data_IF_347866758738
#
_entry.id   IF_347866758738
#
_cell.length_a   1.000
_cell.length_b   1.000
_cell.length_c   1.000
_cell.angle_alpha   90.00
_cell.angle_beta   90.00
_cell.angle_gamma   90.00
#
_symmetry.space_group_name_H-M   'P 1'
#
loop_
_entity.id
_entity.type
_entity.pdbx_description
1 polymer ?
#
# COMPACT_ATOMS: atom_id res chain seq x y z
N UNK A 1 -40.76 7.83 -8.83
CA UNK A 1 -40.27 6.39 -7.93
C UNK A 1 -40.71 6.51 -6.70
N UNK A 2 -41.10 5.49 -5.86
CA UNK A 2 -40.70 5.06 -4.49
C UNK A 2 -39.54 5.25 -3.76
N UNK A 3 -39.81 5.87 -2.89
CA UNK A 3 -38.40 6.04 -1.78
C UNK A 3 -38.17 4.69 -1.06
N UNK A 4 -36.94 4.41 -1.55
CA UNK A 4 -36.82 2.98 -0.70
C UNK A 4 -35.94 2.95 0.26
N UNK A 5 -36.09 2.00 1.64
CA UNK A 5 -35.27 2.25 2.55
C UNK A 5 -33.99 1.73 2.57
N UNK A 6 -33.03 2.73 2.59
CA UNK A 6 -31.26 2.59 2.61
C UNK A 6 -30.71 1.72 3.61
N UNK A 7 -29.93 0.95 3.30
CA UNK A 7 -29.02 0.04 3.67
C UNK A 7 -27.94 1.10 4.31
N UNK A 8 -27.68 1.05 5.86
CA UNK A 8 -26.57 1.43 6.35
C UNK A 8 -25.83 0.08 6.98
N UNK A 9 -24.28 -0.06 6.89
CA UNK A 9 -23.22 -0.55 7.69
C UNK A 9 -22.27 -0.85 7.42
N UNK A 10 -21.73 -1.77 7.78
CA UNK A 10 -20.58 -2.17 7.52
C UNK A 10 -20.10 -3.89 7.62
N UNK A 11 -19.36 -4.30 6.76
CA UNK A 11 -18.74 -5.91 7.40
C UNK A 11 -17.28 -5.75 8.19
N UNK A 12 -17.34 -5.58 9.25
CA UNK A 12 -15.79 -5.40 10.13
C UNK A 12 -15.12 -6.60 10.41
N UNK A 13 -15.32 -7.97 10.01
CA UNK A 13 -15.05 -9.60 9.90
C UNK A 13 -14.67 -10.18 9.28
N UNK A 14 -13.99 -10.52 8.11
CA UNK A 14 -14.70 -11.94 7.36
C UNK A 14 -13.49 -12.55 7.86
N UNK A 15 -12.82 -13.78 8.36
CA UNK A 15 -11.95 -15.06 8.80
C UNK A 15 -12.69 -15.88 8.01
N UNK A 16 -11.56 -17.15 8.56
CA UNK A 16 -12.61 -18.65 8.47
C UNK A 16 -13.25 -19.12 9.53
N UNK A 17 -13.13 -18.32 10.75
CA UNK A 17 -14.37 -18.76 12.03
C UNK A 17 -15.30 -17.85 12.32
N UNK A 18 -15.27 -16.35 11.33
CA UNK A 18 -16.73 -15.80 11.82
C UNK A 18 -16.95 -14.54 10.49
N UNK A 19 -17.89 -14.22 10.38
CA UNK A 19 -18.76 -13.13 9.75
C UNK A 19 -19.21 -12.29 10.51
N UNK A 20 -18.63 -11.10 10.96
CA UNK A 20 -19.47 -10.21 11.78
C UNK A 20 -19.32 -8.46 11.58
N UNK A 21 -20.26 -7.64 11.79
CA UNK A 21 -20.63 -6.34 11.71
C UNK A 21 -21.70 -5.48 12.37
N UNK A 22 -22.17 -4.80 11.66
CA UNK A 22 -23.17 -4.12 11.96
C UNK A 22 -24.17 -3.28 10.68
N UNK A 23 -25.52 -3.86 10.88
CA UNK A 23 -25.97 -3.28 9.52
C UNK A 23 -27.61 -2.56 10.43
N UNK A 24 -28.15 -1.23 9.91
CA UNK A 24 -29.80 -1.14 9.77
C UNK A 24 -30.07 -0.47 8.57
N UNK A 25 -31.31 -1.00 8.31
CA UNK A 25 -32.37 -0.44 7.88
C UNK A 25 -32.82 1.23 7.63
N UNK A 26 -32.46 2.34 7.29
CA UNK A 26 -33.20 3.51 7.42
C UNK A 26 -34.57 4.02 6.30
N UNK A 27 -35.42 4.19 6.97
CA UNK A 27 -36.84 4.74 6.04
C UNK A 27 -36.49 6.07 5.57
N UNK A 28 -37.22 6.89 4.38
CA UNK A 28 -37.63 7.70 3.98
C UNK A 28 -37.74 8.61 5.56
N UNK A 29 -38.39 8.15 6.21
CA UNK A 29 -38.99 9.46 7.30
C UNK A 29 -38.04 9.16 8.22
N UNK A 30 -36.42 8.68 7.81
CA UNK A 30 -35.48 8.77 9.18
C UNK A 30 -35.85 7.67 10.42
N UNK A 31 -36.89 7.06 10.87
CA UNK A 31 -36.75 5.70 11.38
C UNK A 31 -35.78 4.69 10.30
N UNK A 32 -35.13 3.98 11.93
CA UNK A 32 -34.20 2.95 11.76
C UNK A 32 -34.75 1.80 12.26
N UNK A 33 -34.19 0.68 11.47
CA UNK A 33 -34.92 -0.81 12.01
C UNK A 33 -33.66 -1.87 11.94
N UNK A 34 -33.34 -2.79 12.77
CA UNK A 34 -32.44 -3.90 12.12
C UNK A 34 -32.78 -4.00 10.84
N UNK A 35 -31.79 -4.67 9.95
CA UNK A 35 -31.53 -4.81 9.13
C UNK A 35 -31.91 -6.42 8.32
N UNK A 36 -32.17 -7.34 8.01
CA UNK A 36 -32.54 -8.69 7.22
C UNK A 36 -31.88 -8.70 6.43
N UNK A 37 -30.81 -9.33 6.52
CA UNK A 37 -29.42 -9.76 5.86
C UNK A 37 -29.49 -10.91 5.44
N UNK A 38 -29.26 -11.23 3.84
CA UNK A 38 -28.81 -12.20 2.85
C UNK A 38 -27.54 -12.46 3.04
N UNK A 39 -26.96 -13.45 3.11
CA UNK A 39 -25.17 -13.70 2.70
C UNK A 39 -25.13 -14.65 2.09
N UNK A 40 -24.22 -14.28 1.14
CA UNK A 40 -24.03 -15.15 -0.56
C UNK A 40 -22.62 -15.27 -0.38
N UNK A 41 -22.33 -16.94 -0.35
CA UNK A 41 -20.85 -17.18 -0.27
C UNK A 41 -20.69 -18.16 -2.27
N UNK A 42 -19.69 -17.10 -2.84
CA UNK A 42 -19.42 -17.50 -4.39
C UNK A 42 -20.84 -17.09 -5.08
N UNK A 43 -21.37 -16.37 -4.77
CA UNK A 43 -23.14 -15.86 -5.40
C UNK A 43 -24.14 -16.75 -4.72
N UNK A 44 -23.92 -17.50 -4.14
CA UNK A 44 -25.47 -18.44 -3.95
C UNK A 44 -25.45 -18.17 -2.31
N UNK A 45 -26.88 -18.01 -2.11
CA UNK A 45 -27.41 -17.44 -0.95
C UNK A 45 -27.10 -18.63 0.38
N UNK A 46 -26.48 -18.55 1.35
CA UNK A 46 -26.28 -19.62 2.15
C UNK A 46 -26.98 -19.10 3.63
N UNK A 47 -27.30 -17.83 4.15
CA UNK A 47 -27.71 -17.50 5.68
C UNK A 47 -28.73 -16.05 4.62
N UNK A 48 -29.75 -16.48 5.88
CA UNK A 48 -30.78 -15.03 6.17
C UNK A 48 -31.19 -15.10 7.41
N UNK A 49 -30.63 -13.85 7.84
CA UNK A 49 -30.63 -13.06 9.21
C UNK A 49 -31.11 -12.20 9.87
N UNK A 50 -31.29 -11.23 10.51
CA UNK A 50 -31.28 -10.29 11.44
C UNK A 50 -30.24 -9.62 12.36
N UNK A 51 -29.69 -8.29 11.65
CA UNK A 51 -28.74 -7.92 12.24
C UNK A 51 -29.23 -7.08 13.92
N UNK A 52 -29.56 -7.91 14.72
CA UNK A 52 -30.39 -7.81 16.33
C UNK A 52 -29.28 -7.49 17.40
N UNK A 53 -27.97 -8.20 17.02
CA UNK A 53 -26.98 -8.16 18.50
C UNK A 53 -26.93 -6.34 18.52
N UNK A 54 -26.61 -6.38 19.89
CA UNK A 54 -26.72 -4.60 20.71
C UNK A 54 -25.10 -4.15 19.81
N UNK A 55 -25.11 -3.22 19.75
CA UNK A 55 -23.82 -2.66 19.55
C UNK A 55 -23.93 -1.19 19.66
N UNK A 56 -23.59 -0.63 21.22
CA UNK A 56 -23.78 1.00 21.36
C UNK A 56 -22.71 2.00 21.14
N UNK A 57 -21.68 1.23 20.52
CA UNK A 57 -20.41 2.05 20.35
C UNK A 57 -20.86 2.36 18.76
N UNK A 58 -21.80 1.57 18.17
CA UNK A 58 -22.05 1.94 16.72
C UNK A 58 -23.27 3.23 16.61
N UNK A 59 -23.96 3.24 17.94
CA UNK A 59 -25.23 4.42 18.23
C UNK A 59 -24.26 5.79 18.67
N UNK A 60 -22.91 5.10 19.65
CA UNK A 60 -22.40 6.89 20.18
C UNK A 60 -21.72 7.22 19.05
N UNK A 61 -21.02 6.47 18.22
CA UNK A 61 -20.45 6.89 16.86
C UNK A 61 -21.51 7.62 15.57
N UNK A 62 -22.64 7.41 15.91
CA UNK A 62 -23.84 7.74 15.46
C UNK A 62 -24.32 7.26 14.21
N UNK A 63 -23.22 6.18 13.95
CA UNK A 63 -24.11 5.37 12.77
C UNK A 63 -25.13 5.00 12.17
N UNK A 64 -25.89 4.80 13.66
CA UNK A 64 -27.20 4.14 13.18
C UNK A 64 -27.74 4.78 15.09
N UNK A 65 -29.09 5.13 14.83
CA UNK A 65 -29.83 5.84 15.83
C UNK A 65 -30.29 4.65 17.15
N UNK A 66 -30.29 3.40 16.31
CA UNK A 66 -30.92 2.31 17.02
C UNK A 66 -29.38 1.35 17.34
N UNK A 67 -29.62 0.61 18.82
CA UNK A 67 -28.78 -0.38 18.88
C UNK A 67 -28.30 -1.68 19.01
N UNK A 68 -29.45 -2.11 18.58
CA UNK A 68 -29.54 -3.14 17.96
C UNK A 68 -29.52 -3.27 16.11
N UNK A 69 -28.15 -3.33 16.29
CA UNK A 69 -27.71 -3.10 14.57
C UNK A 69 -26.50 -4.27 13.98
N UNK A 70 -26.19 -5.20 15.14
CA UNK A 70 -25.08 -6.01 14.86
C UNK A 70 -25.05 -7.42 14.69
N UNK A 71 -24.61 -7.73 13.70
CA UNK A 71 -24.40 -9.55 13.52
C UNK A 71 -23.05 -10.32 13.98
N UNK A 72 -23.24 -11.37 14.32
CA UNK A 72 -22.11 -12.47 14.07
C UNK A 72 -22.64 -13.69 13.70
N UNK A 73 -21.81 -14.23 12.67
CA UNK A 73 -22.08 -15.66 12.17
C UNK A 73 -21.12 -16.52 12.73
N UNK A 74 -20.73 -17.43 13.41
CA UNK A 74 -19.64 -18.49 13.87
C UNK A 74 -20.12 -19.51 12.77
N UNK A 75 -19.83 -19.11 11.17
CA UNK A 75 -19.49 -20.27 10.58
C UNK A 75 -18.35 -19.94 10.17
N UNK A 76 -17.86 -21.34 9.57
CA UNK A 76 -16.31 -21.60 8.92
C UNK A 76 -16.92 -21.85 7.26
N UNK A 77 -16.29 -20.88 6.59
CA UNK A 77 -16.07 -20.86 5.30
C UNK A 77 -14.53 -20.91 4.86
N UNK A 78 -14.36 -21.72 3.35
CA UNK A 78 -13.17 -21.69 3.34
C UNK A 78 -12.67 -21.03 2.61
N UNK A 79 -10.72 -20.87 2.74
CA UNK A 79 -10.34 -19.69 2.55
C UNK A 79 -10.55 -19.35 0.67
N UNK A 80 -10.61 -18.04 0.15
CA UNK A 80 -10.86 -17.65 -0.44
C UNK A 80 -12.06 -17.22 -1.38
N UNK A 81 -13.11 -18.14 -0.40
CA UNK A 81 -14.69 -18.51 -0.59
C UNK A 81 -15.14 -16.78 -0.61
N UNK A 82 -15.81 -16.12 -1.82
CA UNK A 82 -16.35 -14.85 -1.89
C UNK A 82 -17.46 -14.09 -1.04
N UNK A 83 -17.47 -13.90 -0.30
CA UNK A 83 -18.85 -13.34 0.58
C UNK A 83 -18.86 -11.59 -0.02
N UNK A 84 -20.23 -11.67 0.06
CA UNK A 84 -21.30 -10.78 -0.20
C UNK A 84 -22.77 -10.96 0.95
N UNK A 85 -22.58 -9.58 1.27
CA UNK A 85 -24.54 -9.45 2.02
C UNK A 85 -24.86 -8.43 1.68
N UNK A 86 -26.32 -8.66 1.36
CA UNK A 86 -26.68 -7.86 1.00
C UNK A 86 -28.90 -7.62 2.17
N UNK A 87 -29.26 -6.34 1.72
CA UNK A 87 -30.64 -6.24 2.60
C UNK A 87 -31.43 -7.52 1.85
N UNK A 88 -31.69 -8.32 2.41
CA UNK A 88 -33.09 -9.43 1.95
C UNK A 88 -34.29 -8.65 1.58
N UNK A 89 -34.50 -7.09 2.45
CA UNK A 89 -35.74 -6.62 1.55
C UNK A 89 -35.85 -5.81 0.30
N UNK A 90 -34.64 -5.02 0.42
CA UNK A 90 -34.17 -4.53 -1.18
C UNK A 90 -33.28 -4.69 -2.09
N UNK A 91 -32.42 -5.84 -1.99
CA UNK A 91 -31.16 -6.31 -2.87
C UNK A 91 -29.97 -5.69 -2.52
N UNK A 92 -29.78 -4.41 -1.46
CA UNK A 92 -28.98 -3.44 -1.82
C UNK A 92 -27.54 -4.15 -1.51
N UNK A 93 -26.42 -3.75 -1.86
CA UNK A 93 -24.88 -4.54 -0.48
C UNK A 93 -24.95 -3.61 0.43
N UNK A 94 -24.30 -4.43 1.21
CA UNK A 94 -23.37 -4.09 2.73
C UNK A 94 -22.48 -3.79 2.07
N UNK A 95 -21.61 -2.72 1.90
CA UNK A 95 -20.18 -2.67 1.31
C UNK A 95 -19.78 -3.48 -0.08
N UNK A 96 -18.69 -3.52 -0.07
CA UNK A 96 -18.33 -4.64 -1.59
C UNK A 96 -18.39 -5.53 -1.04
N UNK A 97 -18.19 -6.82 -2.21
CA UNK A 97 -17.89 -8.04 -1.49
C UNK A 97 -16.21 -8.76 -1.11
N UNK A 98 -15.94 -9.44 -0.34
CA UNK A 98 -15.06 -9.37 0.23
C UNK A 98 -14.47 -10.61 0.44
N UNK A 99 -12.88 -11.38 0.25
CA UNK A 99 -13.17 -12.98 0.30
C UNK A 99 -12.59 -13.10 1.88
N UNK A 100 -12.87 -14.68 2.16
CA UNK A 100 -12.46 -15.16 3.50
C UNK A 100 -10.64 -15.57 3.68
N UNK A 101 -10.08 -14.30 4.35
CA UNK A 101 -8.63 -14.26 4.20
C UNK A 101 -8.54 -15.10 5.08
N UNK A 102 -6.89 -15.83 5.18
CA UNK A 102 -6.29 -17.19 6.04
C UNK A 102 -6.28 -16.33 7.51
N UNK A 103 -6.50 -17.20 8.13
CA UNK A 103 -6.54 -16.74 9.98
C UNK A 103 -5.01 -15.93 9.85
N UNK A 104 -4.26 -16.61 9.74
CA UNK A 104 -2.97 -15.82 9.58
C UNK A 104 -2.62 -14.85 8.57
N UNK A 105 -1.97 -13.59 8.86
CA UNK A 105 -1.84 -12.73 8.28
C UNK A 105 -0.30 -13.30 7.32
N UNK A 106 -0.37 -12.72 6.10
CA UNK A 106 0.70 -13.15 5.19
C UNK A 106 2.24 -12.52 5.75
N UNK A 107 3.35 -13.19 6.03
CA UNK A 107 4.80 -12.42 6.17
C UNK A 107 5.38 -11.32 4.80
N UNK A 108 5.57 -10.11 5.09
CA UNK A 108 5.38 -8.99 3.66
C UNK A 108 6.77 -9.13 4.02
N UNK A 109 7.84 -9.24 2.64
CA UNK A 109 8.64 -8.42 2.42
C UNK A 109 8.69 -7.29 1.62
N UNK A 110 9.85 -6.47 2.17
CA UNK A 110 9.96 -5.15 0.79
C UNK A 110 11.60 -5.64 -0.16
N UNK A 111 11.32 -5.52 -1.15
CA UNK A 111 12.51 -5.44 -1.81
C UNK A 111 12.41 -4.14 -2.52
N UNK A 112 13.73 -3.64 -2.00
CA UNK A 112 14.41 -2.09 -2.96
C UNK A 112 15.88 -1.88 -2.71
N UNK A 113 15.53 -0.83 -4.09
CA UNK A 113 17.45 -0.14 -4.56
C UNK A 113 17.21 0.88 -3.57
N UNK A 114 18.56 0.66 -3.72
CA UNK A 114 18.96 2.44 -2.26
C UNK A 114 20.33 2.86 -3.07
N UNK A 115 20.37 4.19 -3.09
CA UNK A 115 21.10 4.91 -3.82
C UNK A 115 21.09 6.35 -2.88
N UNK A 116 22.36 6.98 -2.60
CA UNK A 116 22.23 8.22 -1.88
C UNK A 116 20.80 8.80 -0.75
N UNK A 117 20.33 7.62 -0.17
CA UNK A 117 19.17 7.79 0.36
C UNK A 117 19.31 7.78 1.92
N UNK A 118 20.77 8.47 2.68
CA UNK A 118 20.71 8.25 3.78
C UNK A 118 20.19 8.80 4.86
N UNK A 119 19.21 10.23 4.47
CA UNK A 119 18.38 10.99 4.84
C UNK A 119 16.93 10.55 4.95
N UNK A 120 16.99 9.68 4.32
CA UNK A 120 15.86 9.33 4.35
C UNK A 120 15.12 7.70 4.59
N UNK A 121 15.95 7.23 4.29
CA UNK A 121 16.44 5.23 4.97
C UNK A 121 15.46 4.97 5.69
N UNK A 122 16.15 5.87 7.06
CA UNK A 122 15.60 5.37 8.39
C UNK A 122 14.10 5.81 8.66
N UNK A 123 14.06 6.58 8.06
CA UNK A 123 11.44 6.81 8.21
C UNK A 123 11.31 5.83 7.57
N UNK A 124 11.91 5.53 6.37
CA UNK A 124 10.89 4.53 4.89
C UNK A 124 11.08 3.71 5.68
N UNK A 125 12.19 2.84 6.84
CA UNK A 125 12.62 1.61 7.06
C UNK A 125 11.35 1.27 8.32
N UNK A 126 11.36 3.05 8.91
CA UNK A 126 10.70 3.08 10.34
C UNK A 126 9.08 2.75 10.20
N UNK A 127 9.11 3.32 9.04
CA UNK A 127 7.46 3.81 9.13
C UNK A 127 6.55 2.12 8.45
N UNK A 128 7.68 1.16 7.68
CA UNK A 128 7.01 0.16 6.39
C UNK A 128 6.99 -1.04 8.03
N UNK A 129 8.06 -1.07 9.14
CA UNK A 129 8.03 -1.64 9.92
C UNK A 129 6.73 -1.37 10.82
N UNK A 130 6.37 0.07 11.10
CA UNK A 130 5.44 -0.22 11.91
C UNK A 130 3.83 -0.32 11.56
N UNK A 131 4.04 -0.51 9.99
CA UNK A 131 3.10 -1.04 9.08
C UNK A 131 2.33 -2.68 8.76
N UNK A 132 3.68 -3.28 9.59
CA UNK A 132 3.40 -4.67 9.42
C UNK A 132 3.99 -5.17 7.95
N UNK A 133 5.30 -4.71 7.74
CA UNK A 133 6.08 -5.65 6.75
C UNK A 133 7.61 -5.88 7.74
N UNK A 134 7.81 -6.69 7.87
CA UNK A 134 8.78 -7.37 8.59
C UNK A 134 9.83 -7.72 7.45
N UNK A 135 10.42 -7.79 6.55
CA UNK A 135 11.24 -8.06 5.78
C UNK A 135 11.98 -6.70 5.02
N UNK A 136 12.71 -6.89 5.12
CA UNK A 136 13.91 -5.77 4.17
C UNK A 136 15.02 -6.74 3.29
N UNK A 137 14.89 -6.30 1.99
CA UNK A 137 15.67 -6.77 1.09
C UNK A 137 16.24 -5.72 0.44
N UNK A 138 17.80 -4.90 0.35
CA UNK A 138 17.98 -3.81 -0.19
C UNK A 138 19.36 -3.85 -0.90
N UNK A 139 19.34 -3.84 -2.14
CA UNK A 139 20.31 -3.29 -3.25
C UNK A 139 20.83 -2.39 -2.92
N UNK A 140 22.04 -2.18 -2.37
CA UNK A 140 22.96 -0.99 -2.41
C UNK A 140 23.59 -0.56 -3.44
N UNK A 141 23.72 0.42 -3.93
CA UNK A 141 23.75 0.70 -5.44
C UNK A 141 25.30 1.49 -4.79
N UNK A 142 25.37 1.96 -4.00
CA UNK A 142 26.71 3.10 -3.39
C UNK A 142 26.19 4.73 -3.43
N UNK A 143 26.63 5.19 -3.98
CA UNK A 143 26.81 6.94 -4.15
C UNK A 143 27.59 7.38 -3.35
N UNK A 144 27.58 8.43 -2.71
CA UNK A 144 28.53 9.64 -2.04
C UNK A 144 28.19 9.49 -1.02
N UNK A 145 26.72 9.64 -0.34
CA UNK A 145 26.35 10.21 1.07
C UNK A 145 27.19 8.41 1.78
N UNK A 146 26.19 8.42 2.85
CA UNK A 146 26.86 7.20 3.88
C UNK A 146 25.35 6.50 4.02
N UNK A 147 24.60 6.22 2.58
CA UNK A 147 23.61 5.08 2.27
C UNK A 147 24.63 4.11 3.02
N UNK A 148 25.02 3.38 2.12
CA UNK A 148 26.10 2.43 2.20
C UNK A 148 26.61 1.45 3.76
N UNK A 149 27.26 2.81 4.19
CA UNK A 149 27.74 3.03 5.74
C UNK A 149 26.20 2.57 6.49
N UNK A 150 25.33 3.36 6.28
CA UNK A 150 23.98 3.15 7.13
C UNK A 150 23.20 1.45 6.98
N UNK A 151 23.39 1.38 5.52
CA UNK A 151 22.95 0.06 5.16
C UNK A 151 23.67 -1.25 5.95
N UNK A 152 25.09 -1.35 5.82
CA UNK A 152 26.09 -1.94 6.52
C UNK A 152 25.65 -1.79 7.78
N UNK A 153 25.14 -1.43 8.77
CA UNK A 153 24.86 -0.96 10.00
C UNK A 153 23.90 -1.98 10.38
N UNK A 154 22.62 -1.23 9.66
CA UNK A 154 20.79 -2.12 9.69
C UNK A 154 20.87 -4.09 9.23
N UNK A 155 22.05 -4.16 8.20
CA UNK A 155 22.50 -5.49 8.26
C UNK A 155 22.72 -6.33 9.64
N UNK A 156 24.09 -5.72 9.71
CA UNK A 156 24.38 -6.10 11.33
C UNK A 156 23.78 -6.48 12.16
N UNK A 157 22.54 -5.21 12.49
CA UNK A 157 21.59 -5.47 13.62
C UNK A 157 19.97 -6.07 13.45
N UNK A 158 20.56 -6.92 11.99
CA UNK A 158 19.56 -7.82 11.65
C UNK A 158 18.53 -7.38 11.15
N UNK A 159 18.26 -5.89 10.79
CA UNK A 159 17.37 -4.47 10.66
C UNK A 159 16.89 -4.85 9.09
N UNK A 160 17.84 -5.06 8.08
CA UNK A 160 17.33 -5.28 6.75
C UNK A 160 18.51 -6.23 6.02
N UNK A 161 18.20 -6.87 5.19
CA UNK A 161 19.93 -7.83 3.95
C UNK A 161 20.01 -6.99 3.29
N UNK A 162 21.01 -6.95 3.23
CA UNK A 162 21.57 -6.22 2.33
C UNK A 162 22.21 -6.95 1.42
N UNK A 163 22.52 -6.34 0.27
CA UNK A 163 23.05 -6.94 -1.45
C UNK A 163 23.86 -6.00 -1.92
N UNK A 164 24.93 -6.32 -2.32
CA UNK A 164 25.78 -5.03 -2.81
C UNK A 164 26.05 -4.99 -4.45
N UNK A 165 25.67 -4.09 -4.64
CA UNK A 165 25.34 -3.77 -6.27
C UNK A 165 26.22 -3.06 -6.77
N UNK A 166 27.15 -2.17 -5.88
CA UNK A 166 28.38 -1.26 -5.77
C UNK A 166 28.53 -0.99 -7.31
N UNK A 167 28.30 -0.06 -7.59
CA UNK A 167 28.74 0.37 -9.22
C UNK A 167 28.75 -0.06 -10.11
N UNK A 168 27.43 -0.91 -10.09
CA UNK A 168 26.67 -1.61 -10.95
C UNK A 168 25.58 -0.40 -11.39
N UNK A 169 25.40 -0.99 -12.91
CA UNK A 169 24.25 0.03 -13.89
C UNK A 169 23.25 -0.69 -14.24
N UNK A 170 21.79 -0.24 -14.45
CA UNK A 170 20.90 -0.84 -14.70
C UNK A 170 20.40 -2.15 -14.13
N UNK A 171 20.82 -2.39 -13.11
CA UNK A 171 20.56 -3.47 -12.55
C UNK A 171 19.50 -3.71 -11.44
N UNK A 172 18.38 -2.83 -11.71
CA UNK A 172 17.14 -3.37 -10.77
C UNK A 172 16.52 -4.39 -11.51
N UNK A 173 16.64 -4.40 -12.60
CA UNK A 173 16.11 -6.66 -12.84
C UNK A 173 16.77 -7.03 -12.77
N UNK A 174 18.06 -7.30 -12.56
CA UNK A 174 19.30 -8.22 -12.29
C UNK A 174 18.88 -8.30 -10.58
N UNK A 175 18.71 -7.33 -9.62
CA UNK A 175 18.34 -7.54 -8.39
C UNK A 175 17.25 -7.85 -8.09
N UNK A 176 16.45 -7.75 -8.99
CA UNK A 176 15.29 -8.76 -8.57
C UNK A 176 15.01 -9.89 -8.81
N UNK A 177 15.35 -10.20 -9.82
CA UNK A 177 15.70 -11.66 -10.83
C UNK A 177 16.39 -12.58 -9.60
N UNK A 178 17.52 -12.20 -9.52
CA UNK A 178 18.83 -12.43 -8.22
C UNK A 178 18.09 -12.71 -6.89
N UNK A 179 17.10 -11.98 -6.15
CA UNK A 179 16.61 -12.04 -4.55
C UNK A 179 15.46 -12.97 -4.72
N UNK A 180 14.56 -12.99 -6.11
CA UNK A 180 13.82 -13.80 -5.83
C UNK A 180 14.37 -15.44 -6.21
N UNK A 181 15.19 -15.37 -6.83
CA UNK A 181 16.16 -17.02 -7.22
C UNK A 181 16.57 -17.15 -5.51
N UNK A 182 16.82 -16.73 -4.70
CA UNK A 182 17.00 -16.98 -3.47
C UNK A 182 16.14 -17.98 -2.60
N UNK A 183 16.57 -18.84 -2.28
CA UNK A 183 15.31 -19.91 -1.52
C UNK A 183 14.65 -19.83 -0.15
N UNK A 184 15.83 -18.59 0.61
CA UNK A 184 15.82 -18.18 1.87
C UNK A 184 14.46 -16.32 1.73
N UNK A 185 14.41 -16.17 0.70
CA UNK A 185 13.76 -14.68 0.43
C UNK A 185 12.47 -15.79 -0.05
N UNK A 186 12.01 -16.74 -0.33
CA UNK A 186 11.10 -17.45 -0.56
C UNK A 186 10.20 -17.98 0.74
N UNK A 187 11.42 -18.93 1.31
CA UNK A 187 11.01 -19.33 2.52
C UNK A 187 10.25 -18.21 3.65
N UNK A 188 11.07 -16.90 3.63
CA UNK A 188 10.21 -16.10 5.08
C UNK A 188 9.24 -15.31 4.31
N UNK A 189 8.85 -14.93 3.10
CA UNK A 189 7.94 -14.26 2.51
C UNK A 189 6.46 -14.82 1.65
N UNK A 190 5.49 -14.44 2.33
CA UNK A 190 4.65 -14.75 1.47
C UNK A 190 4.38 -14.28 0.27
N UNK A 191 4.20 -12.68 0.77
CA UNK A 191 4.42 -12.15 -0.25
C UNK A 191 5.48 -11.00 -0.27
N UNK A 192 5.95 -10.36 -1.61
CA UNK A 192 6.94 -9.08 -1.60
C UNK A 192 6.23 -8.15 -2.38
N UNK A 193 6.65 -7.14 -1.89
CA UNK A 193 6.17 -5.47 -2.13
C UNK A 193 8.02 -5.13 -2.67
N UNK A 194 7.94 -4.77 -4.01
CA UNK A 194 8.91 -3.83 -4.59
C UNK A 194 8.52 -2.43 -4.71
N UNK A 195 9.58 -1.79 -3.78
CA UNK A 195 9.26 -0.41 -3.43
C UNK A 195 10.93 0.56 -3.79
N UNK A 196 10.67 1.59 -3.70
CA UNK A 196 11.66 2.29 -3.72
C UNK A 196 11.73 3.28 -2.54
N UNK A 197 12.73 3.56 -2.38
CA UNK A 197 13.27 4.36 -1.10
C UNK A 197 12.33 5.58 -0.44
N UNK A 198 11.99 6.25 -1.56
CA UNK A 198 11.12 6.83 -1.31
C UNK A 198 9.51 6.61 -1.66
N UNK A 199 8.95 5.66 -1.25
CA UNK A 199 7.88 5.49 -1.70
C UNK A 199 6.80 4.19 -0.48
N UNK A 200 6.06 5.23 -0.10
CA UNK A 200 5.63 4.34 1.19
C UNK A 200 4.13 3.79 0.86
N UNK A 201 4.03 2.65 0.85
CA UNK A 201 2.48 1.74 1.12
C UNK A 201 1.61 1.85 2.08
N UNK A 202 0.45 2.74 1.75
CA UNK A 202 -0.55 3.10 2.53
C UNK A 202 -1.86 2.37 2.56
N UNK A 203 -2.67 1.60 3.61
CA UNK A 203 -4.06 1.61 3.55
C UNK A 203 -4.94 2.77 3.61
N UNK A 204 -5.58 2.63 2.61
CA UNK A 204 -6.79 3.74 2.48
C UNK A 204 -8.08 3.12 3.03
N UNK A 205 -8.21 1.89 3.58
CA UNK A 205 -9.13 1.60 3.60
C UNK A 205 -9.75 0.88 5.54
N UNK A 206 -8.60 1.85 6.27
CA UNK A 206 -8.51 1.92 7.65
C UNK A 206 -8.35 0.82 8.31
N UNK A 207 -7.63 -0.39 7.60
CA UNK A 207 -7.25 -1.31 8.28
C UNK A 207 -5.56 -1.70 7.64
N UNK A 208 -5.13 -2.10 9.18
CA UNK A 208 -3.30 -3.12 9.12
C UNK A 208 -2.85 -3.55 7.54
N UNK A 209 -2.29 -3.01 6.58
CA UNK A 209 -1.77 -3.51 5.76
C UNK A 209 -1.59 -5.04 5.71
N UNK A 210 -0.91 -5.95 6.11
CA UNK A 210 -0.84 -7.39 6.29
C UNK A 210 -2.92 -7.59 6.59
N UNK A 211 -3.58 -7.37 7.06
CA UNK A 211 -4.88 -7.69 6.90
C UNK A 211 -5.53 -7.51 5.67
N UNK A 212 -5.50 -6.32 4.91
CA UNK A 212 -6.17 -5.91 3.81
C UNK A 212 -5.58 -6.76 2.62
N UNK A 213 -3.64 -7.24 2.50
CA UNK A 213 -3.21 -7.90 1.46
C UNK A 213 -3.61 -9.32 1.80
N UNK A 214 -3.58 -9.72 3.28
CA UNK A 214 -4.66 -11.40 3.37
C UNK A 214 -5.87 -11.36 2.47
N UNK A 215 -6.33 -10.19 2.57
CA UNK A 215 -8.20 -10.43 2.07
C UNK A 215 -7.69 -10.48 0.16
N UNK A 216 -7.25 -9.93 0.05
CA UNK A 216 -6.49 -9.49 -1.43
C UNK A 216 -6.13 -10.21 -2.26
N UNK A 217 -4.78 -11.64 -1.36
CA UNK A 217 -4.80 -12.42 -1.60
C UNK A 217 -5.11 -13.91 -1.16
N UNK A 218 -6.38 -13.72 -0.96
CA UNK A 218 -7.31 -14.88 -0.42
C UNK A 218 -7.70 -16.12 -1.53
N UNK A 219 -8.02 -14.99 -2.41
CA UNK A 219 -7.96 -16.19 -4.10
C UNK A 219 -6.70 -16.78 -4.52
N UNK A 220 -6.28 -18.06 -4.04
CA UNK A 220 -5.39 -18.54 -4.14
C UNK A 220 -5.19 -18.27 -5.88
N UNK A 221 -5.66 -17.95 -6.81
CA UNK A 221 -5.72 -17.37 -8.42
C UNK A 221 -5.25 -15.61 -8.56
N UNK A 222 -5.19 -15.03 -7.37
CA UNK A 222 -4.49 -14.03 -7.20
C UNK A 222 -3.11 -14.38 -7.09
N UNK A 223 -1.85 -13.49 -8.48
CA UNK A 223 -0.65 -13.79 -8.12
C UNK A 223 -0.32 -12.21 -8.03
N UNK A 224 -0.49 -11.44 -8.36
CA UNK A 224 -0.09 -9.62 -8.02
C UNK A 224 -1.24 -9.05 -7.64
N UNK A 225 -1.14 -7.98 -6.96
CA UNK A 225 -1.40 -6.40 -6.73
C UNK A 225 -0.44 -5.32 -7.61
N UNK A 226 -1.62 -4.57 -8.82
CA UNK A 226 -1.61 -3.33 -9.08
C UNK A 226 -1.43 -1.64 -8.12
N UNK A 227 -0.93 -1.45 -7.55
CA UNK A 227 -0.63 -0.35 -6.50
C UNK A 227 -0.36 0.98 -7.17
N UNK A 228 -1.40 1.67 -7.24
CA UNK A 228 -0.97 3.00 -8.08
C UNK A 228 -0.16 4.09 -6.86
N UNK A 229 0.17 5.02 -7.86
CA UNK A 229 1.24 6.50 -7.01
C UNK A 229 -0.08 6.43 -6.68
N UNK A 230 0.20 7.70 -5.78
CA UNK A 230 -0.24 9.21 -5.05
C UNK A 230 0.75 9.88 -5.19
N UNK A 231 1.22 10.57 -6.22
CA UNK A 231 2.60 11.75 -6.52
C UNK A 231 2.63 12.93 -5.49
N UNK A 232 3.15 12.96 -4.56
CA UNK A 232 3.79 14.60 -3.51
C UNK A 232 4.41 15.15 -3.67
N UNK A 233 4.39 16.21 -4.20
CA UNK A 233 4.96 17.44 -4.47
C UNK A 233 5.60 17.87 -3.12
N UNK A 234 6.65 19.08 -3.13
CA UNK A 234 7.41 19.69 -2.42
C UNK A 234 6.77 20.16 -1.35
N UNK A 235 5.17 20.50 -1.67
CA UNK A 235 4.79 21.50 -0.61
C UNK A 235 4.82 23.06 -0.67
N UNK A 236 6.12 23.22 -1.36
CA UNK A 236 6.37 24.23 -1.55
C UNK A 236 8.11 24.66 -0.89
N UNK A 237 8.06 23.49 -0.46
CA UNK A 237 9.73 23.66 0.66
C UNK A 237 10.84 23.54 -0.69
N UNK A 238 11.44 25.12 -0.37
CA UNK A 238 12.80 25.09 -1.03
C UNK A 238 13.78 23.91 -0.17
N UNK A 239 14.20 23.69 0.74
CA UNK A 239 14.95 23.00 1.52
C UNK A 239 14.20 22.25 2.80
N UNK A 240 15.23 20.85 2.72
CA UNK A 240 14.12 20.06 3.77
C UNK A 240 15.06 20.01 5.15
N UNK A 241 13.96 19.86 6.03
CA UNK A 241 14.51 19.88 7.67
C UNK A 241 14.69 18.61 8.09
N UNK A 242 16.14 18.50 8.72
CA UNK A 242 16.28 17.00 8.88
C UNK A 242 15.75 16.47 10.06
N UNK A 243 15.31 17.84 11.35
CA UNK A 243 14.52 17.63 12.17
C UNK A 243 13.39 17.05 12.17
N UNK A 244 12.50 16.81 11.24
CA UNK A 244 11.24 16.25 10.81
C UNK A 244 11.39 15.72 9.68
N UNK A 245 10.38 14.48 9.99
CA UNK A 245 9.86 13.64 8.63
C UNK A 245 9.42 13.63 7.47
N UNK A 246 9.60 12.87 6.12
CA UNK A 246 9.26 13.27 4.93
C UNK A 246 7.57 13.31 4.96
N UNK A 247 6.93 12.54 6.19
CA UNK A 247 5.51 12.65 5.66
C UNK A 247 5.01 13.49 6.55
N UNK A 248 5.73 14.66 7.41
CA UNK A 248 5.36 15.51 7.96
C UNK A 248 5.67 17.21 7.29
N UNK A 249 6.54 16.96 6.23
CA UNK A 249 6.86 18.00 5.35
C UNK A 249 6.05 17.84 3.99
N UNK A 250 5.85 17.07 3.38
CA UNK A 250 5.51 17.09 1.83
C UNK A 250 4.09 16.43 2.51
N UNK A 251 2.89 17.40 2.24
CA UNK A 251 1.71 17.16 3.02
C UNK A 251 1.05 17.44 1.93
N UNK A 252 1.63 17.64 0.48
CA UNK A 252 0.76 18.10 -0.61
C UNK A 252 0.82 17.00 -1.87
N UNK A 253 0.13 16.95 -2.68
CA UNK A 253 0.16 15.36 -3.65
C UNK A 253 -0.79 16.45 -4.72
N UNK A 254 -0.77 15.57 -5.97
CA UNK A 254 -1.35 15.68 -7.33
C UNK A 254 -2.88 15.18 -7.12
N UNK A 255 -3.78 16.05 -7.58
CA UNK A 255 -5.60 15.38 -7.48
C UNK A 255 -5.21 13.59 -8.15
N UNK A 256 -5.81 12.81 -8.11
CA UNK A 256 -6.57 11.24 -7.86
C UNK A 256 -5.98 11.20 -9.57
N UNK A 257 -6.99 11.96 -10.45
CA UNK A 257 -6.76 11.46 -11.78
C UNK A 257 -5.54 11.96 -12.89
N UNK A 258 -4.43 12.81 -11.62
CA UNK A 258 -3.24 13.12 -12.59
C UNK A 258 -2.48 12.12 -12.95
N UNK A 259 -1.77 12.05 -14.27
CA UNK A 259 -0.79 10.89 -15.28
C UNK A 259 -0.12 10.34 -14.33
N UNK A 260 0.16 11.06 -13.65
CA UNK A 260 1.51 10.63 -12.43
C UNK A 260 0.59 9.75 -11.90
N UNK A 261 -0.03 9.32 -11.23
CA UNK A 261 -0.55 8.32 -10.62
C UNK A 261 -1.48 7.15 -11.51
N UNK A 262 -0.93 7.44 -12.40
CA UNK A 262 -1.11 5.85 -13.70
C UNK A 262 0.16 5.23 -13.39
N UNK A 263 1.31 5.40 -12.90
CA UNK A 263 1.91 4.94 -12.58
C UNK A 263 2.24 3.52 -11.67
N UNK A 264 2.48 2.58 -11.47
CA UNK A 264 2.09 1.57 -10.21
C UNK A 264 3.30 0.81 -9.44
N UNK A 265 3.38 0.50 -8.69
CA UNK A 265 3.93 -0.47 -7.83
C UNK A 265 2.89 -2.01 -7.52
N UNK A 266 4.04 -3.00 -7.12
CA UNK A 266 3.45 -4.10 -7.43
C UNK A 266 3.98 -5.14 -5.97
N UNK A 267 2.60 -5.90 -5.31
CA UNK A 267 2.96 -6.64 -4.22
C UNK A 267 2.62 -7.94 -5.09
N UNK A 268 3.46 -8.90 -4.96
CA UNK A 268 3.18 -9.93 -5.39
C UNK A 268 3.33 -11.49 -4.36
N UNK A 269 2.99 -12.92 -4.88
CA UNK A 269 3.81 -13.78 -4.60
C UNK A 269 5.00 -14.17 -5.61
N UNK A 270 5.92 -14.36 -4.56
CA UNK A 270 7.27 -14.53 -4.50
C UNK A 270 7.55 -15.74 -5.97
N UNK A 271 7.41 -16.77 -5.56
CA UNK A 271 7.12 -18.41 -6.22
C UNK A 271 6.98 -17.82 -7.36
N UNK A 272 5.94 -17.18 -7.83
CA UNK A 272 5.24 -16.84 -9.32
C UNK A 272 5.54 -15.60 -10.21
N UNK A 273 6.92 -15.15 -9.71
CA UNK A 273 7.80 -14.33 -10.32
C UNK A 273 8.43 -14.58 -11.70
N UNK A 274 8.33 -14.23 -12.91
CA UNK A 274 8.66 -14.23 -14.08
C UNK A 274 9.94 -13.56 -13.99
N UNK A 275 9.44 -12.47 -14.27
CA UNK A 275 10.28 -11.13 -14.71
C UNK A 275 9.30 -9.53 -14.63
N UNK A 276 10.13 -8.88 -15.35
CA UNK A 276 8.98 -7.58 -15.97
C UNK A 276 8.41 -7.87 -17.15
N UNK A 277 7.28 -6.96 -16.91
CA UNK A 277 6.55 -6.91 -18.26
C UNK A 277 6.83 -5.44 -19.38
N UNK A 278 6.46 -4.65 -18.69
CA UNK A 278 6.45 -3.35 -19.46
C UNK A 278 7.75 -2.51 -19.10
N UNK A 279 8.13 -2.44 -17.83
CA UNK A 279 9.21 -1.34 -17.12
C UNK A 279 9.27 -2.19 -15.28
N UNK A 280 10.12 -1.94 -14.86
CA UNK A 280 10.78 -2.32 -13.60
C UNK A 280 9.53 -2.35 -12.71
N UNK A 281 8.42 -1.65 -13.38
CA UNK A 281 7.51 -1.00 -12.07
C UNK A 281 6.04 -1.98 -11.83
N UNK A 282 6.39 -2.89 -12.95
CA UNK A 282 4.81 -3.78 -13.16
C UNK A 282 5.64 -5.61 -13.58
N UNK A 283 5.60 -6.47 -12.43
CA UNK A 283 6.15 -7.78 -12.95
C UNK A 283 5.01 -8.38 -13.67
N UNK A 284 6.14 -9.23 -14.23
CA UNK A 284 5.71 -10.34 -15.02
C UNK A 284 5.25 -12.03 -14.29
N UNK A 285 4.34 -12.38 -14.69
CA UNK A 285 4.59 -13.89 -14.18
C UNK A 285 4.28 -14.97 -14.53
N UNK A 286 4.37 -16.32 -14.14
CA UNK A 286 4.33 -17.19 -14.60
C UNK A 286 2.77 -17.59 -14.88
N UNK A 287 2.21 -17.35 -13.41
CA UNK A 287 0.24 -17.64 -13.86
C UNK A 287 -0.53 -16.67 -12.63
N UNK A 288 -1.76 -16.88 -13.05
CA UNK A 288 -2.56 -16.38 -12.63
C UNK A 288 -3.01 -14.97 -12.28
N UNK A 289 -3.76 -14.12 -11.71
CA UNK A 289 -4.44 -13.39 -11.83
C UNK A 289 -3.67 -11.79 -11.56
N UNK A 290 -3.75 -10.67 -11.80
CA UNK A 290 -3.23 -9.10 -11.61
C UNK A 290 -3.92 -8.02 -11.28
N UNK A 291 -4.44 -8.04 -9.86
CA UNK A 291 -5.52 -7.20 -9.70
C UNK A 291 -5.07 -6.03 -9.55
N UNK A 292 -6.15 -4.94 -9.55
CA UNK A 292 -5.81 -3.47 -8.70
C UNK A 292 -5.87 -3.90 -7.97
N UNK A 293 -6.02 -2.51 -6.71
CA UNK A 293 -5.75 -2.41 -5.21
C UNK A 293 -7.43 -2.88 -4.47
N UNK A 294 -8.44 -2.35 -5.26
CA UNK A 294 -10.15 -2.69 -5.41
C UNK A 294 -10.04 -4.31 -5.43
N UNK A 295 -9.36 -5.40 -5.90
CA UNK A 295 -9.32 -6.57 -6.02
C UNK A 295 -9.85 -6.92 -7.85
N UNK A 296 -10.30 -5.67 -8.12
CA UNK A 296 -10.49 -5.66 -9.59
C UNK A 296 -9.75 -6.50 -10.16
N UNK A 297 -9.76 -7.05 -11.45
CA UNK A 297 -8.69 -6.59 -13.02
C UNK A 297 -8.32 -5.21 -13.03
N UNK A 298 -7.04 -5.37 -13.35
CA UNK A 298 -6.22 -4.06 -13.02
C UNK A 298 -6.54 -3.84 -15.03
N UNK A 299 -7.09 -2.38 -15.14
CA UNK A 299 -7.57 -1.67 -16.28
C UNK A 299 -5.98 -0.95 -17.04
N UNK A 300 -5.17 -2.12 -18.06
CA UNK A 300 -4.08 -1.77 -18.23
C UNK A 300 -4.15 -0.80 -19.64
N UNK A 301 -2.98 0.01 -19.57
CA UNK A 301 -2.31 0.80 -21.47
C UNK A 301 -1.45 0.99 -21.34
N UNK A 302 -0.89 -0.21 -21.75
CA UNK A 302 0.39 -0.79 -22.71
C UNK A 302 0.40 0.88 -23.37
N UNK A 303 -0.08 1.33 -24.19
CA UNK A 303 0.43 2.25 -25.11
C UNK A 303 0.64 3.55 -24.89
N UNK A 304 0.91 3.58 -23.33
CA UNK A 304 1.57 5.05 -23.04
C UNK A 304 2.35 4.98 -21.47
N UNK A 305 2.84 3.60 -21.37
CA UNK A 305 3.80 3.42 -20.21
C UNK A 305 4.59 4.40 -19.80
N UNK A 306 5.30 5.27 -20.75
CA UNK A 306 6.21 7.10 -20.43
C UNK A 306 5.09 7.70 -19.50
N UNK A 307 3.50 7.33 -19.12
CA UNK A 307 2.56 8.12 -18.39
C UNK A 307 1.95 7.38 -17.36
N UNK A 308 2.86 5.89 -17.12
CA UNK A 308 2.34 4.83 -16.16
C UNK A 308 1.36 3.89 -17.41
N UNK A 309 0.90 2.75 -16.42
CA UNK A 309 0.36 1.63 -17.31
C UNK A 309 -0.69 1.11 -17.05
N UNK A 310 -1.56 2.12 -16.26
CA UNK A 310 -2.76 2.25 -15.68
C UNK A 310 -3.93 2.92 -16.62
N UNK A 311 -4.72 2.87 -16.99
CA UNK A 311 -5.23 4.22 -17.59
C UNK A 311 -6.43 5.08 -16.59
N UNK A 312 -6.74 4.25 -15.30
CA UNK A 312 -7.28 4.72 -14.04
C UNK A 312 -7.06 4.49 -12.70
N UNK A 313 -6.31 5.70 -12.14
CA UNK A 313 -5.51 5.17 -10.79
C UNK A 313 -6.52 4.35 -9.93
N UNK A 314 -6.33 3.18 -9.15
CA UNK A 314 -7.58 2.66 -7.89
C UNK A 314 -6.68 2.86 -6.68
N UNK A 315 -7.27 3.54 -5.94
CA UNK A 315 -6.90 3.69 -4.62
C UNK A 315 -7.62 3.43 -3.24
N UNK A 316 -8.55 2.17 -3.98
CA UNK A 316 -9.90 1.74 -2.75
C UNK A 316 -9.56 1.19 -1.62
N UNK A 317 -8.49 0.25 -1.96
CA UNK A 317 -7.88 -0.34 -0.75
C UNK A 317 -6.32 0.09 -0.05
N UNK A 318 -5.19 0.33 -1.01
CA UNK A 318 -3.72 0.46 -0.95
C UNK A 318 -3.52 1.31 -1.96
N UNK A 319 -2.97 2.09 -1.70
CA UNK A 319 -2.06 2.97 -2.60
C UNK A 319 -0.51 3.28 -2.27
N UNK A 320 0.37 3.91 -3.11
CA UNK A 320 1.94 4.07 -2.75
C UNK A 320 2.11 5.53 -3.21
N UNK A 321 2.19 6.28 -1.87
CA UNK A 321 2.93 7.84 -1.35
C UNK A 321 3.58 7.68 -2.12
N UNK A 322 4.59 8.79 -3.33
CA UNK A 322 5.46 8.76 -3.62
C UNK A 322 5.87 10.18 -3.44
N UNK A 323 7.04 10.36 -2.99
CA UNK A 323 8.00 11.76 -2.56
C UNK A 323 9.21 11.72 -3.67
N UNK A 324 9.04 11.64 -4.78
CA UNK A 324 9.96 11.87 -5.92
C UNK A 324 10.83 12.81 -5.56
N UNK A 325 10.07 14.21 -5.27
CA UNK A 325 10.91 15.21 -5.39
C UNK A 325 11.21 15.43 -3.97
N UNK A 326 10.54 15.69 -3.15
CA UNK A 326 11.37 16.33 -1.71
C UNK A 326 11.10 17.45 -1.40
N UNK A 327 11.81 18.41 -1.00
CA UNK A 327 12.38 19.85 -0.79
C UNK A 327 13.05 19.93 -2.53
N UNK A 328 13.53 20.88 -3.19
CA UNK A 328 14.23 21.80 -4.25
C UNK A 328 15.41 21.31 -4.06
N UNK A 329 16.19 21.39 -2.96
CA UNK A 329 17.79 21.26 -2.56
C UNK A 329 18.22 20.20 -2.80
N UNK A 330 17.14 18.93 -1.30
CA UNK A 330 17.06 17.17 -1.60
C UNK A 330 17.20 16.95 -3.46
N UNK A 331 16.49 17.32 -3.92
CA UNK A 331 16.14 16.67 -5.32
C UNK A 331 17.27 17.14 -6.33
N UNK A 332 17.95 18.44 -5.92
CA UNK A 332 19.24 18.93 -6.42
C UNK A 332 20.33 17.90 -6.52
N UNK A 333 20.21 17.99 -4.92
CA UNK A 333 21.29 17.22 -4.67
C UNK A 333 21.80 15.87 -4.62
N UNK A 334 20.18 15.09 -4.55
CA UNK A 334 20.26 13.47 -5.36
C UNK A 334 20.46 13.33 -7.04
N UNK A 335 20.10 14.17 -7.37
CA UNK A 335 20.23 14.36 -9.07
C UNK A 335 21.82 15.20 -9.40
N UNK A 336 22.63 15.91 -8.70
CA UNK A 336 23.70 16.41 -9.33
C UNK A 336 24.90 15.79 -8.50
N UNK A 337 24.55 15.33 -7.51
CA UNK A 337 25.73 14.58 -6.64
C UNK A 337 26.57 13.46 -7.00
N UNK A 338 25.69 12.86 -8.27
CA UNK A 338 26.86 11.78 -9.04
C UNK A 338 28.09 12.27 -9.51
N UNK A 339 28.81 11.13 -10.08
CA UNK A 339 29.78 11.20 -10.73
C UNK A 339 29.71 12.25 -12.42
N UNK A 340 28.01 12.73 -12.36
CA UNK A 340 28.09 13.83 -13.68
C UNK A 340 28.20 14.91 -13.23
N UNK A 341 28.24 15.42 -11.80
CA UNK A 341 28.36 16.95 -11.76
C UNK A 341 29.46 17.47 -12.48
N UNK A 342 30.32 16.92 -12.53
CA UNK A 342 31.88 17.64 -13.68
C UNK A 342 31.60 17.54 -14.92
N UNK A 343 30.63 16.41 -15.53
CA UNK A 343 30.08 16.21 -16.58
C UNK A 343 28.85 16.81 -16.57
N UNK A 344 27.85 17.55 -16.22
CA UNK A 344 26.56 18.07 -16.56
C UNK A 344 25.85 18.64 -17.54
N UNK A 345 25.80 18.39 -18.75
CA UNK A 345 25.37 18.90 -19.61
C UNK A 345 24.39 19.61 -19.29
N UNK A 346 23.98 21.12 -20.11
CA UNK A 346 23.12 21.70 -19.72
C UNK A 346 21.82 21.42 -20.75
N UNK A 347 21.75 20.02 -20.98
CA UNK A 347 20.88 19.01 -21.36
C UNK A 347 20.11 17.96 -20.01
N UNK A 348 21.08 17.81 -19.48
CA UNK A 348 21.14 17.15 -17.83
C UNK A 348 20.44 17.82 -16.98
N UNK A 349 20.93 19.17 -16.70
CA UNK A 349 19.97 19.96 -16.17
C UNK A 349 18.70 20.37 -16.53
N UNK A 350 18.72 20.42 -17.44
CA UNK A 350 17.00 20.76 -17.85
C UNK A 350 16.48 19.50 -17.57
N UNK A 351 16.71 18.32 -18.22
CA UNK A 351 15.86 17.45 -17.80
C UNK A 351 15.31 17.17 -16.36
N UNK A 352 16.59 17.34 -15.28
CA UNK A 352 16.28 17.73 -13.95
C UNK A 352 15.31 18.41 -14.14
N UNK A 353 15.52 20.09 -14.23
CA UNK A 353 14.66 20.66 -14.15
C UNK A 353 12.93 20.59 -14.61
N UNK A 354 13.49 20.13 -15.72
CA UNK A 354 11.71 19.16 -16.40
C UNK A 354 11.00 18.77 -15.30
N UNK A 355 12.08 17.65 -14.98
CA UNK A 355 11.14 16.08 -14.25
C UNK A 355 11.04 16.70 -12.94
N UNK A 356 11.67 18.09 -12.32
CA UNK A 356 10.68 18.89 -10.57
C UNK A 356 9.31 19.54 -11.54
N UNK A 357 9.72 19.98 -12.06
CA UNK A 357 8.51 20.62 -12.55
C UNK A 357 7.34 20.29 -13.18
N UNK A 358 7.23 18.93 -13.70
CA UNK A 358 6.38 17.64 -13.90
C UNK A 358 6.17 17.15 -12.72
N UNK A 359 6.72 16.65 -11.47
CA UNK A 359 6.86 16.17 -10.30
C UNK A 359 5.99 16.62 -8.87
N UNK A 360 6.71 18.27 -8.70
CA UNK A 360 6.07 19.06 -7.79
C UNK A 360 4.57 19.40 -8.17
N UNK A 361 3.66 18.63 -7.67
CA UNK A 361 2.25 18.30 -7.95
C UNK A 361 2.02 18.74 -6.26
N UNK A 362 0.73 19.56 -6.21
CA UNK A 362 0.84 20.13 -4.80
C UNK A 362 -0.76 20.64 -4.40
N UNK A 363 -1.67 20.24 -5.63
CA UNK A 363 -3.19 20.23 -5.49
C UNK A 363 -3.83 19.89 -4.34
N UNK A 364 -3.84 18.95 -3.82
CA UNK A 364 -4.65 18.30 -3.01
C UNK A 364 -3.72 18.29 -1.33
N UNK A 365 -4.09 19.09 -0.19
CA UNK A 365 -3.36 18.71 0.69
C UNK A 365 -3.82 17.60 1.79
N UNK A 366 -2.94 16.65 1.94
CA UNK A 366 -3.32 15.50 2.55
C UNK A 366 -2.48 14.93 3.43
N UNK A 367 -2.08 15.27 4.29
CA UNK A 367 -1.18 15.18 5.79
C UNK A 367 -0.97 13.69 6.23
N UNK A 368 0.03 13.15 6.59
CA UNK A 368 -0.03 12.18 7.42
C UNK A 368 -0.38 12.32 8.62
N UNK A 369 -1.58 11.14 9.21
CA UNK A 369 -2.04 10.78 10.69
C UNK A 369 -1.04 11.71 11.82
N UNK A 370 -1.10 11.90 13.00
CA UNK A 370 -0.22 12.10 13.68
C UNK A 370 -0.11 10.56 14.60
N UNK A 371 -0.70 10.03 14.70
CA UNK A 371 -0.33 8.47 15.05
C UNK A 371 0.58 7.64 14.51
N UNK A 372 0.27 8.47 13.26
CA UNK A 372 1.49 7.32 12.13
C UNK A 372 2.67 8.13 12.47
N UNK A 373 2.96 9.12 12.15
CA UNK A 373 4.52 10.47 12.42
C UNK A 373 4.74 9.43 13.44
N UNK A 374 4.07 9.86 15.24
CA UNK A 374 4.52 9.57 16.30
C UNK A 374 5.32 8.05 16.35
N UNK A 375 4.27 7.47 15.83
CA UNK A 375 4.79 5.79 15.70
C UNK A 375 6.16 5.54 15.11
N UNK A 376 6.41 5.97 13.63
CA UNK A 376 7.60 6.42 13.21
C UNK A 376 8.44 6.75 13.72
N UNK A 377 8.10 8.06 14.05
CA UNK A 377 9.63 8.13 15.33
C UNK A 377 10.12 7.53 15.93
N UNK A 378 9.29 6.89 17.20
CA UNK A 378 9.26 6.20 17.92
C UNK A 378 10.25 4.74 17.37
N UNK A 379 9.88 4.64 16.36
CA UNK A 379 10.63 3.23 15.46
C UNK A 379 11.78 3.51 15.18
N UNK A 380 12.01 4.75 14.43
CA UNK A 380 13.73 5.55 14.45
C UNK A 380 14.01 5.27 15.38
N UNK A 381 14.04 5.79 16.78
CA UNK A 381 14.59 5.68 17.55
C UNK A 381 15.25 4.30 18.36
N UNK A 382 13.86 3.38 17.78
CA UNK A 382 14.46 1.81 18.25
C UNK A 382 15.56 1.50 17.42
N UNK A 383 15.09 1.83 16.19
CA UNK A 383 16.35 1.55 15.12
C UNK A 383 17.51 1.60 15.10
N UNK A 384 17.66 3.18 15.98
CA UNK A 384 18.69 3.69 16.04
C UNK A 384 19.84 3.29 17.44
N UNK A 385 18.91 3.02 18.36
CA UNK A 385 19.67 2.17 19.53
C UNK A 385 20.33 0.76 18.98
N UNK A 386 19.12 0.06 18.21
CA UNK A 386 19.82 -1.76 17.79
C UNK A 386 21.20 -1.15 16.87
N UNK A 387 21.30 -0.53 16.02
CA UNK A 387 22.70 -0.25 15.27
C UNK A 387 23.62 0.51 15.99
N UNK A 388 23.08 1.27 17.14
CA UNK A 388 24.01 1.39 18.25
C UNK A 388 24.89 0.51 19.01
N UNK A 389 24.30 -0.77 19.44
CA UNK A 389 24.48 -1.78 20.04
C UNK A 389 24.83 -3.14 19.17
N UNK A 390 24.98 -3.02 18.17
CA UNK A 390 25.34 -3.99 16.91
C UNK A 390 26.70 -3.81 16.64
#
# INVERSE_FOLDING_TARGET
MAEVDALLGAIETIDPGAIAGWACMRRPDGSERPAILELLADDVLVFRFVASAVREDVRARGACGIARTGFRLDHAFPVGTRIALQSAETGARLGTPRHVAPSRPPRIGLIAPARDEAPFLLEWLAYHRTRGIERFFIADNGGTDATSDLLCRLDRAGLVTRYDYLGRSYFQTDFYAETLARPEVRAACDLLAALDCDEFLVATNGRPIPATLAELFADDAVSALALNWANYGSAGQEEHDPARLVLEQYDRRAEERNPLNNHIKSVFRPERFRGFRVNVHAIDMDYGLYRAASGDAADWDVAYAARGITRVPDWTNLRVNHYSTKSRSAFVQRKLQGRAADRATSEAMRRHADYFALHDTNDVREPADAAVIAETRAEIARIEALIAAA
#
